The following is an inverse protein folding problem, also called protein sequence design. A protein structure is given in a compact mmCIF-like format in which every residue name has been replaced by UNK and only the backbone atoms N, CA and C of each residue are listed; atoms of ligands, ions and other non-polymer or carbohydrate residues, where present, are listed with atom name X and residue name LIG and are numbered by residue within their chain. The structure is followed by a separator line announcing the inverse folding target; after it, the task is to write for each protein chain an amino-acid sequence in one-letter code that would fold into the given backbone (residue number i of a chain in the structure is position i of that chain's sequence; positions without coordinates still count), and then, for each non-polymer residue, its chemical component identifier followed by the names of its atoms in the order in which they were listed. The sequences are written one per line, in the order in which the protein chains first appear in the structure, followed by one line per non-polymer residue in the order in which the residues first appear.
data_IF_036436650763
#
_entry.id   IF_036436650763
#
_cell.length_a   1.000
_cell.length_b   1.000
_cell.length_c   1.000
_cell.angle_alpha   90.00
_cell.angle_beta   90.00
_cell.angle_gamma   90.00
#
_symmetry.space_group_name_H-M   'P 1'
#
loop_
_entity.id
_entity.type
_entity.pdbx_description
1 polymer ?
#
# COMPACT_ATOMS: atom_id res chain seq x y z
N UNK A 1 -2.99 -29.45 -55.16
CA UNK A 1 -1.44 -29.17 -54.33
C UNK A 1 -1.64 -27.24 -54.47
N UNK A 2 -1.86 -26.86 -53.44
CA UNK A 2 -1.68 -25.23 -52.85
C UNK A 2 -1.72 -25.26 -51.53
N UNK A 3 -0.79 -24.45 -50.98
CA UNK A 3 0.39 -23.64 -51.20
C UNK A 3 1.20 -23.25 -50.02
N UNK A 4 1.53 -21.74 -50.10
CA UNK A 4 2.31 -21.03 -49.07
C UNK A 4 3.14 -21.70 -48.14
N UNK A 5 4.61 -20.82 -48.22
CA UNK A 5 4.61 -19.43 -48.22
C UNK A 5 5.54 -19.20 -46.92
N UNK A 6 6.72 -18.74 -47.29
CA UNK A 6 7.19 -17.68 -46.85
C UNK A 6 7.67 -17.52 -45.17
N UNK A 7 8.62 -17.38 -44.90
CA UNK A 7 9.42 -16.80 -44.26
C UNK A 7 9.21 -16.14 -42.95
N UNK A 8 9.17 -16.84 -41.85
CA UNK A 8 8.97 -16.19 -40.00
C UNK A 8 9.65 -14.99 -40.56
N UNK A 9 8.74 -13.83 -39.96
CA UNK A 9 9.15 -12.52 -39.57
C UNK A 9 9.91 -12.50 -37.94
N UNK A 10 10.77 -12.29 -37.57
CA UNK A 10 11.45 -12.26 -36.45
C UNK A 10 10.68 -11.19 -35.32
N UNK A 11 10.03 -11.50 -34.53
CA UNK A 11 9.71 -10.23 -33.67
C UNK A 11 10.08 -10.25 -32.50
N UNK A 12 11.03 -9.05 -32.53
CA UNK A 12 11.70 -8.71 -30.83
C UNK A 12 10.54 -8.16 -30.23
N UNK A 13 10.31 -8.73 -28.65
CA UNK A 13 9.37 -8.20 -27.59
C UNK A 13 9.87 -7.57 -26.56
N UNK A 14 10.12 -6.38 -26.70
CA UNK A 14 10.44 -5.37 -26.08
C UNK A 14 9.47 -5.40 -24.67
N UNK A 15 9.62 -5.94 -23.46
CA UNK A 15 8.89 -5.81 -22.76
C UNK A 15 8.87 -4.50 -21.93
N UNK A 16 8.20 -3.77 -21.94
CA UNK A 16 7.90 -2.31 -21.38
C UNK A 16 6.98 -2.55 -19.77
N UNK A 17 7.43 -2.75 -19.23
CA UNK A 17 6.71 -2.35 -17.42
C UNK A 17 6.49 -1.36 -17.53
N UNK A 18 5.15 -0.73 -17.87
CA UNK A 18 4.55 0.41 -17.22
C UNK A 18 4.60 0.76 -15.75
N UNK A 19 5.02 1.17 -15.20
CA UNK A 19 4.56 1.81 -13.90
C UNK A 19 2.99 1.76 -14.23
N UNK A 20 1.93 1.58 -13.60
CA UNK A 20 0.54 1.69 -13.34
C UNK A 20 0.78 3.00 -12.28
N UNK A 21 0.89 4.34 -13.14
CA UNK A 21 0.29 5.16 -12.82
C UNK A 21 -1.15 5.27 -12.56
N UNK A 22 -1.95 4.79 -11.82
CA UNK A 22 -3.26 5.08 -11.14
C UNK A 22 -3.90 6.48 -11.24
N UNK A 23 -3.53 7.18 -12.47
CA UNK A 23 -3.77 8.04 -12.18
C UNK A 23 -5.50 8.14 -13.09
N UNK A 24 -6.07 7.78 -12.10
CA UNK A 24 -7.22 7.67 -11.67
C UNK A 24 -8.61 8.99 -11.76
N UNK A 25 -7.92 10.19 -11.53
CA UNK A 25 -8.37 11.02 -11.39
C UNK A 25 -7.62 12.36 -11.88
N UNK A 26 -7.66 13.38 -12.40
CA UNK A 26 -6.64 14.18 -13.27
C UNK A 26 -5.47 13.77 -13.33
N UNK A 27 -4.58 14.96 -14.21
CA UNK A 27 -3.17 14.89 -14.17
C UNK A 27 -2.42 15.78 -12.74
N UNK A 28 -3.28 15.88 -11.54
CA UNK A 28 -2.83 15.93 -10.07
C UNK A 28 -1.77 14.83 -9.97
N UNK A 29 -0.96 15.43 -8.84
CA UNK A 29 0.03 14.09 -8.13
C UNK A 29 0.81 15.06 -6.68
N UNK A 30 0.12 14.00 -5.93
CA UNK A 30 0.77 14.65 -4.44
C UNK A 30 2.33 14.11 -4.54
N UNK A 31 3.08 14.41 -3.86
CA UNK A 31 4.76 13.96 -3.93
C UNK A 31 4.99 14.52 -2.55
N UNK A 32 5.53 13.77 -1.38
CA UNK A 32 6.53 14.42 -0.26
C UNK A 32 7.65 14.01 -0.08
N UNK A 33 8.72 14.66 -0.26
CA UNK A 33 10.13 14.25 -0.03
C UNK A 33 10.11 12.97 0.99
N UNK A 34 9.38 12.81 1.99
CA UNK A 34 9.56 11.80 2.99
C UNK A 34 8.78 10.58 2.30
N UNK A 35 9.33 9.36 2.50
CA UNK A 35 8.83 8.27 1.98
C UNK A 35 7.86 7.83 3.09
N UNK A 36 8.00 8.05 4.47
CA UNK A 36 7.08 7.75 5.94
C UNK A 36 7.21 8.53 6.29
N UNK A 37 5.94 8.89 7.37
CA UNK A 37 5.35 10.17 8.51
C UNK A 37 5.07 9.74 9.88
N UNK A 38 5.80 10.24 10.84
CA UNK A 38 5.72 10.07 12.53
C UNK A 38 4.18 10.80 12.73
N UNK A 39 3.73 9.93 14.14
CA UNK A 39 2.42 10.17 13.78
C UNK A 39 2.74 12.12 14.65
N UNK A 40 1.95 12.83 15.16
CA UNK A 40 2.63 14.16 15.36
C UNK A 40 3.48 14.94 15.40
N UNK A 41 4.28 14.47 14.03
CA UNK A 41 5.25 15.77 13.07
C UNK A 41 4.66 16.31 12.40
N UNK A 42 5.38 17.36 11.22
CA UNK A 42 5.17 17.64 10.33
C UNK A 42 5.49 16.99 9.16
N UNK A 43 4.83 16.86 8.11
CA UNK A 43 4.90 16.76 6.58
C UNK A 43 4.62 17.50 5.57
N UNK A 44 5.54 17.60 5.08
CA UNK A 44 6.13 18.25 3.63
C UNK A 44 5.21 17.35 2.40
N UNK A 45 4.16 18.31 1.92
CA UNK A 45 3.22 17.86 0.99
C UNK A 45 4.09 18.72 -0.48
N UNK A 46 4.26 18.20 -1.67
CA UNK A 46 3.89 18.99 -2.81
C UNK A 46 2.85 18.23 -3.97
N UNK A 47 2.34 19.60 -4.53
CA UNK A 47 1.03 19.30 -5.60
C UNK A 47 1.46 20.27 -6.40
N UNK A 48 1.59 18.73 -8.02
CA UNK A 48 1.17 19.14 -9.00
C UNK A 48 0.17 18.74 -9.93
N UNK A 49 -0.13 19.51 -10.68
CA UNK A 49 -1.18 19.72 -12.07
C UNK A 49 -2.46 19.92 -11.37
N UNK A 50 -2.50 20.20 -10.36
CA UNK A 50 -3.92 20.79 -9.59
C UNK A 50 -4.61 22.32 -10.54
N UNK A 51 -6.16 22.49 -10.22
CA UNK A 51 -6.37 23.41 -10.86
C UNK A 51 -6.34 24.79 -9.99
N UNK A 52 -5.58 25.98 -10.98
CA UNK A 52 -5.34 27.23 -10.04
C UNK A 52 -6.22 28.27 -10.11
N UNK A 53 -6.00 28.50 -8.61
CA UNK A 53 -6.78 29.34 -7.80
C UNK A 53 -8.27 28.20 -7.12
N UNK A 54 -7.98 27.12 -7.44
CA UNK A 54 -9.01 26.02 -7.00
C UNK A 54 -8.43 25.86 -5.28
N UNK A 55 -9.24 25.92 -4.38
CA UNK A 55 -8.93 25.21 -3.32
C UNK A 55 -9.57 23.48 -3.05
N UNK A 56 -8.46 23.02 -2.73
CA UNK A 56 -8.28 21.60 -2.43
C UNK A 56 -7.99 20.74 -0.97
N UNK A 57 -9.36 19.85 -0.21
CA UNK A 57 -8.88 19.71 0.71
C UNK A 57 -7.74 18.33 0.64
N UNK A 58 -6.90 18.28 1.76
CA UNK A 58 -5.46 17.78 1.91
C UNK A 58 -6.28 16.81 3.49
N UNK A 59 -6.48 15.30 2.30
CA UNK A 59 -7.16 14.27 3.87
C UNK A 59 -5.97 13.33 4.06
N UNK A 60 -6.24 12.73 5.16
CA UNK A 60 -5.19 11.44 5.64
C UNK A 60 -6.50 10.05 5.76
N UNK A 61 -6.22 9.07 4.86
CA UNK A 61 -7.47 8.15 4.97
C UNK A 61 -6.93 6.73 5.89
N UNK A 62 -6.98 6.22 6.92
CA UNK A 62 -6.62 5.27 7.20
C UNK A 62 -7.23 3.88 6.75
N UNK A 63 -7.68 2.51 7.21
CA UNK A 63 -8.50 1.45 7.07
C UNK A 63 -9.85 1.76 7.69
N UNK A 64 -9.83 2.79 9.13
CA UNK A 64 -10.60 2.40 9.87
C UNK A 64 -11.00 4.21 10.13
N UNK A 65 -9.81 5.24 10.02
CA UNK A 65 -10.54 6.30 10.71
C UNK A 65 -10.08 7.66 9.29
N UNK A 66 -10.46 8.54 8.85
CA UNK A 66 -10.24 9.44 8.50
C UNK A 66 -9.88 10.82 9.14
N UNK A 67 -8.97 11.50 8.44
CA UNK A 67 -8.20 12.70 9.26
C UNK A 67 -8.16 14.25 8.12
N UNK A 68 -8.79 14.86 8.55
CA UNK A 68 -8.64 16.35 7.46
C UNK A 68 -7.42 17.08 7.88
N UNK A 69 -5.99 17.05 7.08
CA UNK A 69 -4.76 17.58 7.75
C UNK A 69 -5.17 19.72 6.91
N UNK A 70 -5.77 19.75 5.89
CA UNK A 70 -5.63 21.06 5.28
C UNK A 70 -6.61 21.09 4.43
N UNK A 71 -6.94 22.54 4.33
CA UNK A 71 -7.57 22.74 2.70
C UNK A 71 -5.93 23.77 2.34
N UNK A 72 -5.88 23.64 0.82
CA UNK A 72 -5.17 24.52 0.14
C UNK A 72 -5.34 24.82 -0.88
N UNK A 73 -4.25 25.84 -1.65
CA UNK A 73 -5.38 26.42 -3.21
C UNK A 73 -4.10 26.33 -3.78
N UNK A 74 -4.40 25.89 -5.34
CA UNK A 74 -2.89 26.27 -6.06
C UNK A 74 -2.84 26.99 -6.51
N UNK A 75 -1.60 27.68 -6.62
CA UNK A 75 -0.84 28.87 -7.45
C UNK A 75 -1.32 28.73 -8.91
N UNK A 76 -0.79 29.75 -9.67
CA UNK A 76 -0.65 30.31 -11.30
C UNK A 76 -0.33 29.27 -12.39
N UNK A 77 0.92 28.47 -11.35
CA UNK A 77 1.40 27.14 -11.93
C UNK A 77 0.82 25.97 -12.06
N UNK A 78 -0.40 26.08 -11.37
CA UNK A 78 -0.52 24.34 -11.36
C UNK A 78 -0.03 23.67 -9.81
N UNK A 79 0.89 24.80 -9.03
CA UNK A 79 1.80 23.68 -7.79
C UNK A 79 1.31 24.23 -6.64
N UNK A 80 1.68 23.36 -5.52
CA UNK A 80 1.80 24.02 -4.03
C UNK A 80 2.70 23.38 -3.49
N UNK A 81 3.14 24.13 -2.35
CA UNK A 81 3.47 23.39 -1.21
C UNK A 81 2.93 23.87 0.14
N UNK A 82 2.75 22.67 0.61
CA UNK A 82 1.91 22.33 2.45
C UNK A 82 2.73 21.74 3.09
N UNK A 83 3.28 22.55 4.72
CA UNK A 83 3.30 21.63 5.68
C UNK A 83 2.25 21.42 6.43
N UNK A 84 2.12 19.82 6.61
CA UNK A 84 0.63 19.74 7.21
C UNK A 84 1.02 18.60 8.59
N UNK A 85 0.61 19.01 9.89
CA UNK A 85 0.62 18.10 11.12
C UNK A 85 -0.21 17.20 10.70
N UNK A 86 0.91 15.72 11.17
CA UNK A 86 0.12 14.66 11.19
C UNK A 86 -0.57 14.35 12.77
N UNK A 87 -1.88 14.39 12.84
CA UNK A 87 -2.30 13.62 14.49
C UNK A 87 -1.42 13.08 15.05
N UNK A 88 -1.21 12.85 15.90
CA UNK A 88 -0.35 12.29 17.46
C UNK A 88 -1.12 11.14 17.53
N UNK A 89 -2.32 10.86 17.20
CA UNK A 89 -2.89 9.92 17.76
C UNK A 89 -2.78 9.04 16.82
N UNK A 90 -2.45 8.65 15.62
CA UNK A 90 -2.20 7.85 14.86
C UNK A 90 -1.54 6.50 15.16
N UNK A 91 -2.13 5.99 14.60
CA UNK A 91 -1.63 3.83 15.12
C UNK A 91 -0.31 3.78 13.98
N UNK A 92 0.08 3.15 14.17
CA UNK A 92 1.17 2.59 13.28
C UNK A 92 0.41 2.30 12.10
N UNK A 93 0.73 2.37 10.52
CA UNK A 93 -0.28 1.41 10.04
C UNK A 93 -0.02 1.93 8.31
N UNK A 94 -0.48 1.62 7.51
CA UNK A 94 -0.37 2.23 5.67
C UNK A 94 -2.06 3.02 5.77
N UNK A 95 -1.20 4.23 5.22
CA UNK A 95 -2.72 5.41 4.87
C UNK A 95 -2.68 6.25 3.59
N UNK A 96 -3.61 6.52 2.93
CA UNK A 96 -3.46 7.18 2.06
C UNK A 96 -3.72 8.72 2.33
N UNK A 97 -2.79 9.80 1.72
CA UNK A 97 -3.51 10.88 1.56
C UNK A 97 -4.28 11.06 0.02
N UNK A 98 -5.43 11.80 0.19
CA UNK A 98 -6.54 12.17 -0.92
C UNK A 98 -6.59 13.61 -1.03
N UNK A 99 -6.20 14.21 -2.54
CA UNK A 99 -6.49 15.35 -2.10
C UNK A 99 -7.76 15.49 -2.83
N UNK A 100 -8.92 16.58 -2.52
CA UNK A 100 -9.90 16.38 -2.53
C UNK A 100 -10.75 17.53 -3.38
N UNK A 101 -11.24 17.93 -4.05
CA UNK A 101 -11.51 19.20 -5.35
C UNK A 101 -13.27 19.51 -4.34
N UNK A 102 -13.41 20.84 -4.46
CA UNK A 102 -14.65 21.15 -3.85
C UNK A 102 -15.95 20.47 -4.58
N UNK A 103 -16.04 19.88 -5.45
CA UNK A 103 -17.18 18.74 -6.31
C UNK A 103 -17.18 17.81 -5.52
N UNK A 104 -16.30 17.40 -4.77
CA UNK A 104 -15.87 16.27 -3.90
C UNK A 104 -15.13 14.81 -4.88
N UNK A 105 -14.76 15.73 -5.82
CA UNK A 105 -13.80 14.20 -6.37
C UNK A 105 -12.07 14.28 -6.04
N UNK A 106 -12.32 12.87 -5.62
CA UNK A 106 -10.44 12.74 -5.46
C UNK A 106 -9.44 13.33 -6.72
N UNK A 107 -8.56 13.94 -6.71
CA UNK A 107 -7.85 14.46 -7.77
C UNK A 107 -6.15 13.88 -7.55
N UNK A 108 -6.06 13.81 -6.38
CA UNK A 108 -4.46 13.12 -6.50
C UNK A 108 -4.31 11.95 -5.20
N UNK A 109 -3.44 10.99 -5.01
CA UNK A 109 -3.68 10.23 -4.22
C UNK A 109 -1.94 9.93 -3.73
N UNK A 110 -1.98 10.06 -2.49
CA UNK A 110 -0.29 9.00 -2.04
C UNK A 110 -0.47 8.00 -0.92
N UNK A 111 -0.09 6.70 -0.97
CA UNK A 111 0.44 6.22 0.21
C UNK A 111 1.34 6.48 0.63
N UNK A 112 1.27 6.66 2.16
CA UNK A 112 2.30 7.01 3.11
C UNK A 112 2.23 6.24 4.31
N UNK A 113 3.76 5.19 4.29
CA UNK A 113 3.35 4.60 5.90
C UNK A 113 3.53 5.58 7.14
N UNK A 114 2.55 5.33 8.03
CA UNK A 114 2.74 6.44 9.01
C UNK A 114 3.26 5.26 10.42
N UNK A 115 4.30 5.88 11.01
CA UNK A 115 4.97 5.11 12.51
C UNK A 115 4.23 6.10 13.44
N UNK A 116 3.56 5.41 14.88
CA UNK A 116 3.29 5.95 15.84
C UNK A 116 4.63 6.36 16.50
N UNK A 117 4.03 7.80 16.81
CA UNK A 117 4.81 8.62 18.15
C UNK A 117 5.67 7.72 18.73
N UNK A 118 7.02 8.00 19.25
CA UNK A 118 7.83 7.59 20.27
C UNK A 118 6.49 7.85 21.49
N UNK A 119 6.35 6.96 22.23
CA UNK A 119 5.44 7.49 23.68
C UNK A 119 6.70 7.41 24.83
N UNK A 120 7.10 9.02 24.94
CA UNK A 120 8.02 9.11 26.07
C UNK A 120 7.41 8.04 27.03
N UNK A 121 8.53 6.77 27.61
CA UNK A 121 8.51 5.68 28.39
C UNK A 121 8.05 6.85 29.64
N UNK A 122 7.08 6.28 30.17
CA UNK A 122 6.33 6.73 31.92
C UNK A 122 7.50 6.09 32.34
N UNK A 123 8.53 7.27 32.95
CA UNK A 123 9.06 6.33 33.96
C UNK A 123 8.34 6.15 35.50
N UNK A 124 8.46 4.45 35.33
CA UNK A 124 7.72 4.18 36.25
C UNK A 124 8.57 4.67 37.33
N UNK A 125 7.81 5.23 38.41
CA UNK A 125 8.34 5.54 39.76
C UNK A 125 7.58 4.47 40.46
N UNK A 126 8.32 3.58 40.80
CA UNK A 126 8.41 2.31 41.51
C UNK A 126 9.59 3.18 42.42
N UNK A 127 8.54 3.40 43.62
CA UNK A 127 8.89 4.25 44.80
C UNK A 127 9.36 2.54 44.99
N UNK A 128 10.87 2.43 45.72
CA UNK A 128 11.35 0.97 46.67
C UNK A 128 10.29 1.22 48.10
N UNK A 129 9.50 0.48 48.21
CA UNK A 129 8.70 0.10 49.44
C UNK A 129 9.42 -1.23 50.09
N UNK A 130 10.55 -1.10 50.44
CA UNK A 130 11.07 -2.31 51.87
C UNK A 130 9.89 -3.29 52.43
N UNK A 131 9.47 -4.34 52.36
CA UNK A 131 9.09 -5.57 52.77
C UNK A 131 9.54 -6.66 52.38
N UNK A 132 9.84 -7.22 53.95
CA UNK A 132 10.58 -8.31 53.53
C UNK A 132 9.68 -9.99 53.47
N UNK A 133 9.84 -10.67 53.02
CA UNK A 133 8.99 -12.23 53.16
C UNK A 133 10.36 -13.19 53.09
N UNK A 134 10.51 -13.79 53.55
CA UNK A 134 11.30 -15.00 53.32
C UNK A 134 10.16 -16.30 53.51
N UNK A 135 9.87 -17.06 52.65
CA UNK A 135 9.07 -18.00 52.36
C UNK A 135 8.75 -18.70 50.84
N UNK A 136 9.44 -20.03 51.31
CA UNK A 136 9.80 -20.73 49.80
C UNK A 136 8.98 -21.14 49.27
N UNK A 137 8.88 -21.49 48.11
CA UNK A 137 8.14 -22.67 47.28
C UNK A 137 8.45 -22.33 45.94
N UNK A 138 9.65 -23.36 45.46
CA UNK A 138 9.89 -23.54 43.67
C UNK A 138 8.98 -24.86 43.74
N UNK A 139 7.55 -24.57 42.73
CA UNK A 139 6.97 -25.62 41.79
C UNK A 139 6.32 -25.16 40.78
N UNK A 140 6.81 -25.65 39.89
CA UNK A 140 5.33 -25.30 38.30
C UNK A 140 5.93 -24.19 37.29
N UNK A 141 6.41 -23.24 36.79
CA UNK A 141 6.74 -22.98 35.55
C UNK A 141 5.61 -23.70 34.81
N UNK A 142 4.68 -23.55 34.38
CA UNK A 142 4.60 -23.85 32.86
C UNK A 142 5.26 -23.70 31.85
N UNK A 143 6.50 -23.89 31.98
CA UNK A 143 7.27 -24.13 30.84
C UNK A 143 6.36 -24.11 29.11
N UNK A 144 6.08 -23.81 28.70
CA UNK A 144 5.36 -23.77 27.23
C UNK A 144 6.31 -24.16 26.66
N UNK A 145 6.26 -25.66 26.98
CA UNK A 145 7.24 -26.61 26.35
C UNK A 145 6.93 -26.14 24.35
N UNK A 146 8.16 -26.53 23.73
CA UNK A 146 8.45 -26.50 22.76
C UNK A 146 8.41 -28.09 22.50
N UNK A 147 6.82 -28.16 21.94
CA UNK A 147 6.27 -28.91 21.36
C UNK A 147 6.15 -28.19 19.87
N UNK A 148 7.08 -28.68 18.94
CA UNK A 148 7.32 -28.47 17.61
C UNK A 148 6.14 -28.39 16.73
N UNK A 149 5.24 -26.86 16.57
CA UNK A 149 4.60 -26.97 15.83
C UNK A 149 4.60 -27.70 14.51
N UNK A 150 4.82 -28.71 14.20
CA UNK A 150 4.84 -29.23 12.90
C UNK A 150 3.57 -29.05 11.88
N UNK A 151 4.29 -27.99 11.45
CA UNK A 151 3.38 -27.40 10.46
C UNK A 151 3.25 -27.97 8.68
N UNK A 152 2.50 -29.36 8.47
CA UNK A 152 2.22 -29.69 7.76
C UNK A 152 1.56 -28.92 6.80
N UNK A 153 2.36 -28.16 5.95
CA UNK A 153 2.16 -27.81 4.64
C UNK A 153 1.80 -28.62 3.50
N UNK A 154 0.24 -29.13 3.71
CA UNK A 154 -0.35 -29.89 2.63
C UNK A 154 -0.66 -28.68 1.25
N UNK A 155 0.56 -28.88 0.58
CA UNK A 155 0.45 -29.05 -0.72
C UNK A 155 -0.76 -29.45 -1.46
N UNK A 156 -1.92 -29.06 -1.26
CA UNK A 156 -2.90 -29.47 -2.46
C UNK A 156 -2.99 -29.36 -4.15
N UNK A 157 -1.57 -30.04 -4.64
CA UNK A 157 -1.25 -29.42 -5.97
C UNK A 157 -2.16 -29.35 -6.88
N UNK A 158 -3.59 -29.32 -6.51
CA UNK A 158 -4.55 -29.26 -7.48
C UNK A 158 -4.97 -28.38 -7.72
N UNK A 159 -4.00 -27.28 -7.34
CA UNK A 159 -4.22 -26.09 -8.19
C UNK A 159 -4.52 -25.45 -9.65
N UNK A 160 -2.95 -25.85 -9.65
CA UNK A 160 -1.92 -25.73 -10.99
C UNK A 160 -3.00 -26.78 -12.16
N UNK A 161 -4.11 -27.43 -11.57
CA UNK A 161 -4.59 -28.34 -12.82
C UNK A 161 -5.47 -27.53 -13.74
N UNK A 162 -6.16 -26.82 -13.07
CA UNK A 162 -7.49 -25.90 -13.27
C UNK A 162 -7.11 -24.68 -14.48
N UNK A 163 -5.18 -24.17 -14.04
CA UNK A 163 -4.94 -23.34 -15.04
C UNK A 163 -4.58 -23.76 -16.20
N UNK A 164 -4.03 -25.06 -16.22
CA UNK A 164 -3.37 -25.66 -17.35
C UNK A 164 -4.72 -26.12 -18.63
N UNK A 165 -6.18 -26.49 -17.27
CA UNK A 165 -7.11 -26.82 -18.63
C UNK A 165 -7.62 -25.76 -19.24
N UNK A 166 -7.77 -24.92 -18.42
CA UNK A 166 -8.21 -23.35 -19.28
C UNK A 166 -7.98 -23.07 -20.01
N UNK A 167 -6.09 -23.14 -19.98
CA UNK A 167 -5.14 -22.94 -21.00
C UNK A 167 -5.77 -23.66 -22.26
N UNK A 168 -5.71 -24.80 -22.47
CA UNK A 168 -5.65 -26.25 -22.77
C UNK A 168 -7.08 -25.68 -23.87
N UNK A 169 -7.97 -25.44 -23.55
CA UNK A 169 -9.51 -25.20 -24.19
C UNK A 169 -9.48 -24.18 -25.27
N UNK A 170 -8.47 -22.95 -24.87
CA UNK A 170 -8.36 -22.12 -25.75
C UNK A 170 -7.61 -22.02 -26.61
N UNK A 171 -6.40 -23.01 -26.71
CA UNK A 171 -5.60 -23.07 -27.69
C UNK A 171 -6.51 -24.53 -28.57
N UNK A 172 -7.20 -25.15 -28.41
CA UNK A 172 -8.03 -26.25 -28.86
C UNK A 172 -9.01 -25.75 -30.23
N UNK A 173 -9.34 -24.74 -30.11
CA UNK A 173 -10.29 -23.90 -31.37
C UNK A 173 -9.70 -23.55 -32.27
N UNK A 174 -8.29 -23.09 -32.05
CA UNK A 174 -7.68 -22.22 -33.48
C UNK A 174 -7.07 -22.96 -34.46
N UNK A 175 -6.67 -24.48 -34.12
CA UNK A 175 -6.14 -25.31 -34.80
C UNK A 175 -6.52 -26.41 -35.81
N UNK A 176 -7.85 -26.30 -35.85
CA UNK A 176 -8.89 -27.14 -36.57
C UNK A 176 -9.47 -25.84 -37.93
N UNK A 177 -8.80 -24.77 -37.91
CA UNK A 177 -9.54 -23.86 -38.71
C UNK A 177 -8.17 -23.76 -40.42
N UNK A 178 -6.84 -24.13 -39.56
CA UNK A 178 -5.34 -23.81 -40.44
C UNK A 178 -5.41 -25.03 -41.63
N UNK A 179 -6.43 -26.49 -41.26
CA UNK A 179 -6.05 -26.99 -42.42
C UNK A 179 -7.18 -27.22 -43.46
N UNK A 180 -7.88 -26.10 -43.72
CA UNK A 180 -8.98 -26.21 -45.19
C UNK A 180 -9.55 -25.14 -45.52
N UNK A 181 -8.16 -24.26 -46.35
CA UNK A 181 -8.57 -23.06 -46.41
C UNK A 181 -7.41 -22.91 -47.78
#
# INVERSE_FOLDING_TARGET
MIARGRTVLTVLLTLALGAADLAAHGEATLESPSSSATAGSALTLNGKGFAPGQAHRIVLRGTLDEHDLAEVTAASDSTFTLEASIPADLRSGQYRLVAIAPDGDEVATLDMPVTAAARPEARDEHAEGSGDTPGGGSSAEPRARAEEIRIERSRAGLEWGAIGLVIGLAGGLGVGLIRKG
#
